data_IF_469514258991
#
_entry.id   IF_469514258991
#
_cell.length_a   1.000
_cell.length_b   1.000
_cell.length_c   1.000
_cell.angle_alpha   90.00
_cell.angle_beta   90.00
_cell.angle_gamma   90.00
#
_symmetry.space_group_name_H-M   'P 1'
#
loop_
_entity.id
_entity.type
_entity.pdbx_description
1 polymer ?
#
# COMPACT_ATOMS: atom_id res chain seq x y z
N UNK A 1 -13.31 15.22 -25.20
CA UNK A 1 -12.67 16.29 -24.04
C UNK A 1 -11.78 14.83 -23.72
N UNK A 2 -10.58 14.88 -24.63
CA UNK A 2 -9.54 13.56 -24.06
C UNK A 2 -8.49 14.32 -22.90
N UNK A 3 -8.91 13.65 -21.33
CA UNK A 3 -8.61 13.70 -19.94
C UNK A 3 -7.02 13.77 -20.40
N UNK A 4 -6.38 14.57 -20.67
CA UNK A 4 -4.92 14.90 -21.24
C UNK A 4 -4.04 14.95 -20.00
N UNK A 5 -4.65 13.76 -19.07
CA UNK A 5 -3.62 13.66 -17.65
C UNK A 5 -2.32 13.22 -18.21
N UNK A 6 -1.53 12.74 -17.16
CA UNK A 6 -0.09 12.30 -16.81
C UNK A 6 0.01 10.80 -16.84
N UNK A 7 0.45 10.24 -17.68
CA UNK A 7 0.30 8.79 -17.11
C UNK A 7 0.61 8.30 -15.66
N UNK A 8 -0.26 7.35 -14.86
CA UNK A 8 0.01 7.22 -13.64
C UNK A 8 2.03 7.08 -13.15
N UNK A 9 1.96 7.11 -12.20
CA UNK A 9 3.41 7.02 -11.39
C UNK A 9 4.54 8.09 -12.58
N UNK A 10 4.29 8.97 -13.38
CA UNK A 10 5.28 9.58 -13.78
C UNK A 10 6.09 10.18 -13.10
N UNK A 11 5.85 10.44 -11.80
CA UNK A 11 6.75 10.92 -10.46
C UNK A 11 8.14 9.80 -10.09
N UNK A 12 7.54 8.36 -10.17
CA UNK A 12 8.12 7.22 -9.57
C UNK A 12 7.98 7.44 -8.02
N UNK A 13 6.43 7.67 -7.92
CA UNK A 13 5.87 7.64 -6.33
C UNK A 13 4.68 6.77 -6.05
N UNK A 14 4.81 5.74 -5.18
CA UNK A 14 3.57 4.73 -5.09
C UNK A 14 3.28 5.06 -3.64
N UNK A 15 2.43 4.67 -2.88
CA UNK A 15 1.67 4.13 -2.05
C UNK A 15 1.40 2.77 -2.10
N UNK A 16 1.07 2.21 -1.19
CA UNK A 16 0.50 0.33 -0.36
C UNK A 16 -0.11 0.90 0.51
N UNK A 17 -0.76 0.94 0.28
CA UNK A 17 -2.49 1.47 1.55
C UNK A 17 -3.54 0.47 0.88
N UNK A 18 -4.25 -0.58 1.47
CA UNK A 18 -5.52 -0.71 1.51
C UNK A 18 -6.57 -0.03 1.93
N UNK A 19 -7.89 0.00 1.06
CA UNK A 19 -8.86 0.68 1.32
C UNK A 19 -10.27 -0.55 0.75
N UNK A 20 -11.41 -0.28 0.93
CA UNK A 20 -12.30 -0.52 0.55
C UNK A 20 -12.36 -0.63 -0.95
N UNK A 21 -12.41 -1.44 -1.94
CA UNK A 21 -12.71 -1.80 -3.26
C UNK A 21 -11.76 -0.90 -4.12
N UNK A 22 -10.29 -0.80 -3.41
CA UNK A 22 -8.84 -0.64 -4.37
C UNK A 22 -8.35 -2.55 -4.55
N UNK A 23 -6.96 -1.49 -5.01
CA UNK A 23 -6.27 -2.73 -5.52
C UNK A 23 -4.55 -2.80 -4.47
N UNK A 24 -4.61 -1.95 -3.58
CA UNK A 24 -3.52 -1.78 -2.94
C UNK A 24 -2.68 -0.59 -3.20
N UNK A 25 -3.09 -0.29 -4.20
CA UNK A 25 -2.12 0.88 -5.12
C UNK A 25 -2.63 1.97 -5.41
N UNK A 26 -1.87 3.12 -5.01
CA UNK A 26 -2.48 4.60 -4.97
C UNK A 26 -1.36 5.60 -5.53
N UNK A 27 -1.38 6.37 -6.05
CA UNK A 27 -0.70 7.46 -6.67
C UNK A 27 -0.34 8.68 -5.92
N UNK A 28 0.28 9.63 -6.03
CA UNK A 28 0.58 10.95 -5.10
C UNK A 28 -0.55 11.24 -5.29
N UNK A 29 -1.64 11.56 -5.98
CA UNK A 29 -3.17 12.60 -5.97
C UNK A 29 -3.94 11.82 -5.03
N UNK A 30 -3.26 10.80 -4.54
CA UNK A 30 -4.39 9.67 -3.80
C UNK A 30 -5.23 8.99 -4.42
N UNK A 31 -5.16 8.66 -5.88
CA UNK A 31 -5.85 7.91 -6.72
C UNK A 31 -5.75 6.56 -6.57
N UNK A 32 -6.56 5.33 -6.60
CA UNK A 32 -6.76 3.92 -6.49
C UNK A 32 -6.48 3.91 -7.68
N UNK A 33 -5.11 3.25 -7.88
CA UNK A 33 -4.91 2.43 -9.18
C UNK A 33 -4.56 0.78 -9.32
N UNK A 34 -4.84 0.61 -10.39
CA UNK A 34 -4.75 -0.88 -10.66
C UNK A 34 -3.75 -1.24 -10.39
N UNK A 35 -2.91 -2.92 -10.17
CA UNK A 35 -2.57 -3.48 -9.32
C UNK A 35 -1.29 -3.25 -10.40
N UNK A 36 -1.76 -3.55 -11.76
CA UNK A 36 -1.40 -4.45 -12.91
C UNK A 36 -0.63 -3.16 -13.67
N UNK A 37 -1.07 -1.81 -13.61
CA UNK A 37 -0.34 -0.66 -14.06
C UNK A 37 1.03 -0.48 -13.11
N UNK A 38 1.36 -1.24 -12.03
CA UNK A 38 2.50 -0.69 -10.72
C UNK A 38 3.92 -1.62 -11.93
N UNK A 39 4.71 -0.74 -12.08
CA UNK A 39 6.09 -1.60 -13.36
C UNK A 39 6.52 -2.44 -12.46
N UNK A 40 5.77 -3.70 -11.57
CA UNK A 40 6.47 -4.44 -10.50
C UNK A 40 6.55 -6.02 -11.38
N UNK A 41 6.97 -6.94 -11.02
CA UNK A 41 7.09 -8.47 -11.23
C UNK A 41 5.56 -8.86 -10.94
N UNK A 42 4.80 -10.01 -11.86
CA UNK A 42 3.92 -10.33 -11.68
C UNK A 42 2.97 -11.47 -9.86
N UNK A 43 4.57 -11.53 -9.53
CA UNK A 43 4.34 -12.15 -8.30
C UNK A 43 3.82 -10.98 -7.44
N UNK A 44 4.53 -9.63 -7.17
CA UNK A 44 3.86 -8.69 -6.54
C UNK A 44 2.58 -8.30 -6.36
N UNK A 45 1.92 -8.47 -8.09
CA UNK A 45 0.78 -8.12 -8.38
C UNK A 45 -0.19 -8.66 -7.57
N UNK A 46 0.17 -10.64 -7.61
CA UNK A 46 -0.78 -11.58 -7.23
C UNK A 46 -0.53 -11.17 -5.65
N UNK A 47 0.63 -10.80 -4.72
CA UNK A 47 0.46 -10.09 -3.39
C UNK A 47 -0.24 -9.09 -3.23
N UNK A 48 -0.24 -8.20 -3.61
CA UNK A 48 -1.34 -7.30 -3.50
C UNK A 48 -3.11 -7.49 -3.98
N UNK A 49 -3.03 -8.09 -4.33
CA UNK A 49 -4.47 -8.59 -5.16
C UNK A 49 -5.09 -9.95 -3.65
N UNK A 50 -4.43 -10.13 -3.78
CA UNK A 50 -4.27 -11.28 -1.88
C UNK A 50 -4.46 -10.82 -1.34
N UNK A 51 -3.84 -9.41 -0.79
CA UNK A 51 -3.47 -9.03 0.52
C UNK A 51 -5.11 -8.14 0.43
N UNK A 52 -5.17 -7.41 -0.76
CA UNK A 52 -6.67 -6.70 -0.44
C UNK A 52 -7.76 -7.73 -0.69
N UNK A 53 -7.80 -8.71 -1.27
CA UNK A 53 -9.18 -9.81 -0.80
C UNK A 53 -9.09 -10.41 0.68
N UNK A 54 -7.60 -10.20 1.41
CA UNK A 54 -8.48 -10.66 2.45
C UNK A 54 -8.53 -9.45 3.41
N UNK A 55 -8.35 -8.35 3.30
CA UNK A 55 -9.05 -7.12 3.70
C UNK A 55 -10.94 -7.25 3.17
N UNK A 56 -11.24 -7.36 2.23
CA UNK A 56 -12.10 -7.52 1.57
C UNK A 56 -13.36 -8.66 1.94
N UNK A 57 -12.80 -10.09 2.20
CA UNK A 57 -13.38 -10.85 2.78
C UNK A 57 -13.50 -10.83 4.40
N UNK A 58 -12.86 -9.85 4.95
CA UNK A 58 -13.37 -9.48 6.66
C UNK A 58 -14.67 -8.81 6.64
N UNK A 59 -14.75 -7.81 5.96
CA UNK A 59 -15.92 -7.51 6.25
C UNK A 59 -17.32 -7.81 5.96
N UNK A 60 -17.13 -8.96 5.13
CA UNK A 60 -18.39 -10.21 4.25
C UNK A 60 -18.46 -10.73 5.69
N UNK A 61 -17.93 -10.83 6.53
CA UNK A 61 -17.98 -11.95 7.79
C UNK A 61 -19.65 -11.73 8.32
N UNK A 62 -20.04 -13.40 8.35
CA UNK A 62 -20.76 -13.66 9.44
C UNK A 62 -20.02 -14.07 11.02
N UNK A 63 -21.40 -14.72 11.48
CA UNK A 63 -20.36 -15.19 13.05
C UNK A 63 -19.70 -16.33 12.93
N UNK A 64 -19.36 -16.72 12.08
CA UNK A 64 -18.39 -18.06 12.10
C UNK A 64 -17.20 -17.87 11.42
N UNK A 65 -16.65 -16.84 11.24
CA UNK A 65 -15.38 -16.45 10.85
C UNK A 65 -13.98 -16.47 11.79
N UNK A 66 -13.23 -16.61 11.90
CA UNK A 66 -12.17 -16.04 12.74
C UNK A 66 -12.00 -14.47 12.52
N UNK A 67 -11.64 -13.84 13.83
CA UNK A 67 -11.71 -12.36 13.58
C UNK A 67 -10.79 -12.13 13.04
N UNK A 68 -10.97 -10.91 12.00
CA UNK A 68 -9.94 -10.45 11.36
C UNK A 68 -8.48 -9.63 11.82
N UNK A 69 -7.05 -10.81 11.96
CA UNK A 69 -6.11 -10.36 12.30
C UNK A 69 -5.77 -9.07 11.30
N UNK A 70 -5.80 -8.10 12.25
CA UNK A 70 -5.15 -6.44 11.82
C UNK A 70 -3.87 -6.17 11.50
N UNK A 71 -3.08 -7.25 12.41
CA UNK A 71 -1.56 -7.02 13.01
C UNK A 71 -0.93 -8.29 11.33
N UNK A 72 -1.47 -9.05 11.85
CA UNK A 72 -0.77 -10.29 10.28
C UNK A 72 -1.02 -9.53 8.99
N UNK A 73 -1.97 -8.63 8.77
CA UNK A 73 -2.31 -7.97 7.73
C UNK A 73 -1.36 -6.84 7.48
N UNK A 74 -1.38 -6.19 8.65
CA UNK A 74 -0.55 -4.60 8.23
C UNK A 74 1.30 -5.57 8.04
N UNK A 75 1.95 -6.95 8.55
CA UNK A 75 2.98 -7.56 8.76
C UNK A 75 2.92 -7.58 7.16
N UNK A 76 2.12 -8.40 6.40
CA UNK A 76 2.75 -8.76 5.17
C UNK A 76 2.19 -7.72 3.92
N UNK A 77 1.59 -6.51 4.60
CA UNK A 77 1.11 -5.01 3.99
C UNK A 77 2.91 -4.67 3.78
N UNK A 78 3.57 -4.57 4.95
CA UNK A 78 4.41 -4.26 5.06
C UNK A 78 5.93 -4.66 4.00
N UNK A 79 5.57 -6.35 4.09
CA UNK A 79 6.06 -7.30 3.07
C UNK A 79 6.29 -7.14 1.87
N UNK A 80 5.05 -6.60 1.51
CA UNK A 80 4.90 -6.69 -0.01
C UNK A 80 5.74 -4.83 -0.17
N UNK A 81 5.17 -4.13 0.42
CA UNK A 81 5.75 -2.37 0.25
C UNK A 81 7.67 -2.96 0.38
N UNK A 82 7.88 -3.92 0.93
CA UNK A 82 9.71 -4.06 0.51
C UNK A 82 9.96 -4.97 -0.52
N UNK A 83 8.73 -5.68 -0.81
CA UNK A 83 9.13 -5.86 -1.99
C UNK A 83 8.80 -5.33 -3.17
N UNK A 84 8.10 -4.05 -3.36
CA UNK A 84 7.97 -3.09 -4.28
C UNK A 84 8.58 -2.26 -4.07
N UNK A 85 9.43 -1.84 -3.16
CA UNK A 85 10.29 -0.92 -3.03
C UNK A 85 12.11 -1.69 -3.83
N UNK A 86 12.06 -3.20 -3.72
CA UNK A 86 13.44 -3.73 -4.08
C UNK A 86 13.20 -3.95 -5.40
N UNK A 87 11.72 -4.13 -6.28
CA UNK A 87 12.03 -4.24 -7.24
C UNK A 87 12.05 -3.04 -8.18
N UNK A 88 11.24 -1.49 -7.46
CA UNK A 88 11.28 -0.05 -8.31
C UNK A 88 12.35 0.69 -6.88
N UNK A 89 13.95 0.25 -6.97
CA UNK A 89 14.67 1.11 -6.08
C UNK A 89 14.65 2.78 -5.81
N UNK A 90 14.98 3.35 -7.39
CA UNK A 90 14.85 4.95 -7.53
C UNK A 90 13.54 5.31 -7.32
N UNK A 91 12.52 4.59 -6.89
CA UNK A 91 11.23 5.20 -6.60
C UNK A 91 10.64 5.48 -5.10
N UNK A 92 10.19 6.56 -4.98
CA UNK A 92 9.61 6.72 -3.44
C UNK A 92 8.38 5.39 -3.36
N UNK A 93 8.48 4.56 -2.21
CA UNK A 93 7.55 3.81 -1.83
C UNK A 93 7.17 3.99 -0.32
N UNK A 94 5.86 4.58 -0.32
CA UNK A 94 5.15 5.04 0.75
C UNK A 94 4.68 3.59 1.18
N UNK A 95 4.71 3.16 2.42
CA UNK A 95 3.94 2.27 3.08
C UNK A 95 2.65 2.73 4.19
N UNK A 96 1.41 2.62 3.99
CA UNK A 96 0.34 3.11 5.38
C UNK A 96 0.37 1.90 5.78
N UNK A 97 0.49 1.91 7.62
CA UNK A 97 0.53 1.25 8.35
C UNK A 97 -0.94 1.45 9.01
N UNK A 98 -1.75 0.79 9.26
CA UNK A 98 -3.10 0.15 10.05
C UNK A 98 -2.66 -0.17 11.22
N UNK A 99 -1.77 -0.92 11.68
CA UNK A 99 -1.73 -1.60 13.01
C UNK A 99 -0.90 -0.22 13.68
N UNK A 100 -0.49 1.23 12.79
CA UNK A 100 -0.24 2.16 13.90
C UNK A 100 -1.15 3.25 14.18
N UNK A 101 -2.16 3.48 13.41
CA UNK A 101 -3.75 4.26 13.68
C UNK A 101 -3.96 3.83 15.36
N UNK A 102 -4.14 5.33 15.90
CA UNK A 102 -4.81 5.62 17.40
C UNK A 102 -6.01 4.95 16.69
N UNK A 103 -6.57 4.41 18.36
CA UNK A 103 -8.03 4.05 18.51
C UNK A 103 -8.55 4.52 18.37
N UNK A 104 -9.92 4.71 18.14
CA UNK A 104 -10.83 5.48 17.78
C UNK A 104 -11.48 6.41 18.98
N UNK A 105 -10.93 8.19 18.69
CA UNK A 105 -11.29 8.65 19.87
C UNK A 105 -9.93 9.32 20.92
N UNK A 106 -8.59 8.36 20.16
CA UNK A 106 -7.56 8.40 21.31
C UNK A 106 -7.49 10.02 20.03
N UNK A 107 -6.07 11.08 20.31
CA UNK A 107 -5.28 12.00 19.97
C UNK A 107 -5.22 11.54 18.54
N UNK A 108 -5.17 12.42 17.34
CA UNK A 108 -4.31 12.43 16.10
C UNK A 108 -2.88 12.60 15.92
N UNK A 109 -2.45 11.53 15.65
CA UNK A 109 -0.43 11.21 15.50
C UNK A 109 -0.30 11.86 14.06
N UNK A 110 0.76 12.74 14.21
CA UNK A 110 1.31 12.87 12.92
C UNK A 110 1.36 12.18 11.82
N UNK A 111 0.75 12.35 10.90
CA UNK A 111 1.21 11.43 9.60
C UNK A 111 2.31 10.47 9.18
N UNK A 112 3.08 10.90 9.56
CA UNK A 112 4.57 10.28 9.72
C UNK A 112 4.70 9.25 10.57
N UNK A 113 3.58 8.95 11.27
CA UNK A 113 3.84 8.13 12.28
C UNK A 113 3.17 6.59 12.08
N UNK A 114 2.38 6.71 11.24
CA UNK A 114 1.52 5.75 10.06
C UNK A 114 1.66 5.61 8.39
N UNK A 115 2.25 6.56 7.60
CA UNK A 115 2.27 6.71 6.47
C UNK A 115 3.96 6.77 6.42
N UNK A 116 4.69 6.19 5.92
CA UNK A 116 6.14 6.72 6.16
C UNK A 116 7.11 5.83 4.50
N UNK A 117 7.92 6.22 4.61
CA UNK A 117 8.89 5.97 2.72
C UNK A 117 9.30 4.73 3.46
N UNK A 118 9.98 4.02 2.63
CA UNK A 118 10.63 1.99 2.66
C UNK A 118 11.88 2.88 2.41
N UNK A 119 12.79 2.58 3.60
CA UNK A 119 13.72 2.32 2.92
C UNK A 119 14.49 1.00 3.51
N UNK A 120 15.63 0.09 2.21
CA UNK A 120 15.71 -0.61 2.66
C UNK A 120 17.80 -0.01 2.57
N UNK A 121 18.13 -1.12 3.65
CA UNK A 121 20.06 -0.78 3.83
C UNK A 121 20.24 -1.00 2.31
N UNK A 122 19.99 -2.16 1.27
CA UNK A 122 20.68 -1.96 -0.04
C UNK A 122 20.15 -1.35 -0.94
N UNK A 123 19.00 -0.48 -0.85
CA UNK A 123 18.98 0.92 -1.96
C UNK A 123 19.71 1.71 -1.97
N UNK A 124 20.20 2.53 -3.05
CA UNK A 124 20.86 3.77 -2.99
C UNK A 124 19.72 4.88 -2.51
N UNK A 125 20.07 5.78 -1.75
CA UNK A 125 19.02 7.26 -1.36
C UNK A 125 18.66 7.25 -2.58
N UNK A 126 17.62 8.00 -3.20
CA UNK A 126 17.01 8.11 -4.14
C UNK A 126 17.36 9.64 -4.24
N UNK A 127 18.50 10.25 -5.44
CA UNK A 127 18.87 11.59 -5.52
C UNK A 127 17.58 12.40 -5.53
N UNK A 128 17.58 13.13 -4.48
CA UNK A 128 17.02 14.46 -4.25
C UNK A 128 17.15 15.69 -5.09
#
# INVERSE_FOLDING_TARGET
>A
MTDERAPPFADRWVRIMCDYAAEGVWDKEGRSISAEDLPVPFDIHRMLLGWQEWYEASDRGGDDLPPFDGAAHAAFGLYIARRVKRALPDWTVIYFDESKLPPRGAPDLPRHAYEYEIHLPDCPPGKS
#
